data_IF_328061567092
#
_entry.id   IF_328061567092
#
_cell.length_a   1.000
_cell.length_b   1.000
_cell.length_c   1.000
_cell.angle_alpha   90.00
_cell.angle_beta   90.00
_cell.angle_gamma   90.00
#
_symmetry.space_group_name_H-M   'P 1'
#
loop_
_entity.id
_entity.type
_entity.pdbx_description
1 polymer ?
#
# COMPACT_ATOMS: atom_id res chain seq x y z
N UNK A 1 0.95 -3.61 33.49
CA UNK A 1 -0.76 -2.29 33.54
C UNK A 1 -1.46 -3.17 32.48
N UNK A 2 -2.93 -3.81 32.77
CA UNK A 2 -3.68 -4.20 32.01
C UNK A 2 -4.02 -3.02 31.08
N UNK A 3 -3.93 -2.71 29.91
CA UNK A 3 -4.35 -1.59 29.00
C UNK A 3 -5.67 -2.10 27.94
N UNK A 4 -6.74 -1.22 29.03
CA UNK A 4 -8.44 -1.56 28.30
C UNK A 4 -8.28 -1.26 26.94
N UNK A 5 -8.57 -1.41 25.80
CA UNK A 5 -8.67 -0.92 24.66
C UNK A 5 -9.81 0.38 24.71
N UNK A 6 -9.65 0.89 24.00
CA UNK A 6 -10.49 2.30 23.63
C UNK A 6 -11.44 1.36 22.89
N UNK A 7 -12.74 1.81 23.36
CA UNK A 7 -13.65 2.10 22.62
C UNK A 7 -14.15 2.85 21.47
N UNK A 8 -14.63 2.06 20.20
CA UNK A 8 -14.76 3.36 19.02
C UNK A 8 -16.05 3.51 18.95
N UNK A 9 -16.12 4.69 19.01
CA UNK A 9 -17.75 5.59 18.71
C UNK A 9 -18.55 4.64 17.44
N UNK A 10 -19.38 5.41 17.06
CA UNK A 10 -20.26 4.90 16.11
C UNK A 10 -19.63 5.50 14.54
N UNK A 11 -18.62 6.84 14.40
CA UNK A 11 -18.24 7.73 13.12
C UNK A 11 -17.01 6.35 12.93
N UNK A 12 -16.80 6.00 13.91
CA UNK A 12 -15.12 5.24 13.64
C UNK A 12 -15.78 4.01 12.98
N UNK A 13 -16.69 3.69 13.66
CA UNK A 13 -17.06 2.21 12.80
C UNK A 13 -17.47 2.41 11.70
N UNK A 14 -18.58 2.75 11.37
CA UNK A 14 -18.75 3.33 10.11
C UNK A 14 -17.62 4.05 9.35
N UNK A 15 -16.67 4.36 9.22
CA UNK A 15 -15.29 5.11 8.77
C UNK A 15 -14.85 3.31 8.83
N UNK A 16 -14.48 2.62 9.16
CA UNK A 16 -14.49 0.71 9.67
C UNK A 16 -15.33 0.33 8.17
N UNK A 17 -16.59 0.66 8.38
CA UNK A 17 -17.10 0.03 7.55
C UNK A 17 -16.94 0.01 5.93
N UNK A 18 -16.85 1.28 6.08
CA UNK A 18 -16.88 2.06 4.54
C UNK A 18 -15.22 1.92 4.11
N UNK A 19 -14.18 1.42 4.81
CA UNK A 19 -12.99 1.10 4.39
C UNK A 19 -12.98 -0.23 4.45
N UNK A 20 -13.89 -1.09 4.89
CA UNK A 20 -14.03 -2.90 4.16
C UNK A 20 -14.43 -2.80 2.79
N UNK A 21 -15.45 -1.78 2.34
CA UNK A 21 -15.72 -1.77 0.75
C UNK A 21 -14.37 -1.21 0.13
N UNK A 22 -14.02 -0.59 0.58
CA UNK A 22 -12.71 0.13 -0.36
C UNK A 22 -11.74 -0.68 -1.55
N UNK A 23 -12.02 -1.04 -2.48
CA UNK A 23 -11.55 -1.99 -3.52
C UNK A 23 -10.18 -0.94 -3.85
N UNK A 24 -9.42 -0.52 -3.14
CA UNK A 24 -8.39 0.09 -3.27
C UNK A 24 -6.91 -0.62 -3.60
N UNK A 25 -6.74 -0.61 -5.08
CA UNK A 25 -5.64 -1.62 -5.60
C UNK A 25 -5.59 -0.61 -7.11
N UNK A 26 -3.89 -0.94 -7.11
CA UNK A 26 -2.90 -0.93 -8.25
C UNK A 26 -2.04 -1.79 -8.55
N UNK A 27 -2.14 -2.18 -9.83
CA UNK A 27 -1.50 -3.85 -10.46
C UNK A 27 0.00 -3.11 -10.59
N UNK A 28 1.03 -4.27 -10.64
CA UNK A 28 3.12 -3.44 -10.85
C UNK A 28 2.62 -3.29 -12.06
N UNK A 29 1.97 -3.18 -12.83
CA UNK A 29 2.19 -2.50 -14.46
C UNK A 29 1.34 -1.04 -14.60
N UNK A 30 0.66 -1.11 -14.04
CA UNK A 30 0.04 0.24 -13.70
C UNK A 30 0.59 1.24 -13.01
N UNK A 31 1.46 0.85 -12.01
CA UNK A 31 2.70 1.36 -11.39
C UNK A 31 3.56 1.81 -11.63
N UNK A 32 4.42 0.46 -12.44
CA UNK A 32 5.43 0.77 -13.08
C UNK A 32 5.23 1.74 -14.34
N UNK A 33 4.43 1.67 -15.10
CA UNK A 33 4.29 2.27 -15.95
C UNK A 33 4.24 4.18 -16.24
N UNK A 34 3.53 4.18 -14.66
CA UNK A 34 3.49 5.61 -14.10
C UNK A 34 4.30 6.25 -13.56
N UNK A 35 4.89 5.50 -12.64
CA UNK A 35 5.99 6.18 -12.14
C UNK A 35 7.34 5.73 -12.59
N UNK A 36 8.00 4.88 -13.37
CA UNK A 36 9.09 4.44 -14.01
C UNK A 36 10.19 4.05 -12.94
N UNK A 37 9.80 3.46 -11.75
CA UNK A 37 10.30 2.51 -10.93
C UNK A 37 10.68 1.57 -11.43
N UNK A 38 11.94 0.79 -10.56
CA UNK A 38 12.61 -0.33 -10.40
C UNK A 38 11.86 -1.25 -9.96
N UNK A 39 11.93 -2.48 -9.99
CA UNK A 39 11.45 -3.97 -9.65
C UNK A 39 11.71 -3.90 -7.99
N UNK A 40 12.97 -3.83 -8.02
CA UNK A 40 13.52 -3.19 -6.52
C UNK A 40 12.63 -2.18 -5.81
N UNK A 41 12.04 -1.36 -6.04
CA UNK A 41 11.26 -0.39 -5.67
C UNK A 41 9.88 -1.01 -4.98
N UNK A 42 9.06 -1.83 -6.12
CA UNK A 42 7.97 -1.93 -6.16
C UNK A 42 7.94 -3.78 -4.81
N UNK A 43 9.34 -4.02 -4.99
CA UNK A 43 9.64 -5.04 -3.96
C UNK A 43 9.61 -4.74 -2.20
N UNK A 44 10.23 -2.96 -2.28
CA UNK A 44 10.08 -2.33 -1.03
C UNK A 44 9.01 -2.11 -0.74
N UNK A 45 8.13 -1.56 -1.61
CA UNK A 45 6.45 -0.88 -1.48
C UNK A 45 6.14 -2.22 -0.75
N UNK A 46 5.90 -3.27 -1.32
CA UNK A 46 5.38 -4.74 -1.21
C UNK A 46 5.74 -5.10 -0.24
N UNK A 47 6.96 -5.51 0.39
CA UNK A 47 7.53 -5.89 1.57
C UNK A 47 7.77 -7.31 1.20
N UNK A 48 8.17 -7.43 -0.34
CA UNK A 48 8.13 -8.96 -1.07
C UNK A 48 9.73 -8.87 -1.29
N UNK A 49 9.76 -10.17 -1.94
CA UNK A 49 11.37 -10.38 -2.36
C UNK A 49 11.43 -10.23 -3.71
N UNK A 50 12.77 -9.73 -4.34
CA UNK A 50 13.21 -9.24 -5.67
C UNK A 50 12.15 -10.66 -6.81
N UNK A 51 12.29 -11.81 -6.69
CA UNK A 51 11.77 -12.91 -7.07
C UNK A 51 10.55 -12.70 -7.49
N UNK A 52 9.79 -12.73 -6.23
CA UNK A 52 8.56 -12.49 -5.97
C UNK A 52 8.23 -11.78 -6.92
N UNK A 53 8.19 -10.45 -6.71
CA UNK A 53 7.80 -9.70 -7.80
C UNK A 53 8.31 -9.41 -9.31
N UNK A 54 9.61 -10.18 -9.45
CA UNK A 54 10.15 -10.73 -11.10
C UNK A 54 8.74 -11.41 -11.86
N UNK A 55 8.56 -12.47 -10.84
CA UNK A 55 7.22 -13.37 -11.34
C UNK A 55 5.68 -12.36 -11.53
N UNK A 56 5.43 -11.11 -11.33
CA UNK A 56 4.40 -10.36 -11.61
C UNK A 56 4.47 -10.01 -12.99
N UNK A 57 5.85 -10.24 -13.52
CA UNK A 57 5.99 -9.34 -14.90
C UNK A 57 6.03 -10.63 -16.19
N UNK A 58 6.52 -11.69 -15.97
CA UNK A 58 6.37 -12.93 -16.52
C UNK A 58 4.95 -13.38 -17.18
N UNK A 59 5.07 -14.43 -17.93
CA UNK A 59 4.04 -15.03 -18.78
C UNK A 59 3.98 -16.38 -18.95
N UNK A 60 2.48 -16.74 -19.02
CA UNK A 60 2.72 -18.05 -19.00
C UNK A 60 3.14 -18.67 -17.29
N UNK A 61 3.87 -20.12 -17.39
CA UNK A 61 3.72 -21.15 -16.20
C UNK A 61 4.94 -20.34 -15.52
N UNK A 62 5.34 -19.12 -15.86
CA UNK A 62 6.13 -18.47 -14.56
C UNK A 62 5.59 -17.13 -14.11
N UNK A 63 4.73 -16.67 -14.81
CA UNK A 63 3.75 -15.93 -14.05
C UNK A 63 3.14 -16.23 -12.36
N UNK A 64 2.78 -15.25 -11.59
CA UNK A 64 2.27 -15.62 -10.86
C UNK A 64 1.36 -13.86 -10.34
N UNK A 65 0.44 -13.90 -10.25
CA UNK A 65 -0.43 -12.62 -9.89
C UNK A 65 -0.10 -11.72 -8.47
N UNK A 66 0.04 -10.93 -8.23
CA UNK A 66 0.16 -9.97 -6.83
C UNK A 66 -0.89 -10.90 -5.83
N UNK A 67 -0.83 -10.28 -4.64
CA UNK A 67 -1.78 -10.39 -3.74
C UNK A 67 -2.56 -9.33 -3.36
N UNK A 68 -3.80 -9.28 -3.44
CA UNK A 68 -4.89 -7.82 -3.29
C UNK A 68 -4.16 -7.02 -1.96
N UNK A 69 -3.25 -7.72 -1.08
CA UNK A 69 -2.70 -7.15 -0.09
C UNK A 69 -1.00 -5.83 -0.77
N UNK A 70 -0.71 -6.23 -2.09
CA UNK A 70 0.25 -6.16 -2.71
C UNK A 70 -0.39 -4.77 -3.78
N UNK A 71 -1.81 -5.49 -4.78
CA UNK A 71 -2.14 -4.59 -4.67
C UNK A 71 -2.67 -3.03 -4.59
N UNK A 72 -2.61 -3.18 -2.74
CA UNK A 72 -3.56 -2.06 -2.35
C UNK A 72 -2.31 -1.35 -1.53
N UNK A 73 -0.70 -2.23 -1.17
CA UNK A 73 0.33 -1.19 -1.13
C UNK A 73 0.85 -0.86 -2.54
N UNK A 74 0.42 -0.51 -3.73
CA UNK A 74 1.35 -0.03 -4.58
C UNK A 74 -0.05 1.01 -4.56
N UNK A 75 -1.26 1.10 -4.51
CA UNK A 75 -2.56 2.26 -4.79
C UNK A 75 -2.24 3.14 -3.28
N UNK A 76 -1.90 2.60 -2.24
CA UNK A 76 -1.67 3.26 -1.00
C UNK A 76 -0.56 4.33 -1.22
N UNK A 77 0.91 3.47 -2.29
CA UNK A 77 1.97 4.57 -2.34
C UNK A 77 1.49 5.28 -3.39
N UNK A 78 1.08 4.94 -4.30
CA UNK A 78 0.63 6.12 -5.79
C UNK A 78 -0.08 6.95 -4.72
N UNK A 79 -1.09 6.97 -4.05
CA UNK A 79 -1.50 8.50 -3.85
C UNK A 79 -0.72 9.24 -2.58
N UNK A 80 0.38 8.25 -1.66
CA UNK A 80 1.31 8.66 -1.01
C UNK A 80 2.07 9.80 -2.00
N UNK A 81 2.54 9.10 -3.43
CA UNK A 81 3.44 9.98 -4.49
C UNK A 81 2.66 11.28 -4.87
N UNK A 82 1.48 10.95 -5.51
CA UNK A 82 0.51 12.47 -5.73
C UNK A 82 0.38 13.23 -4.75
N UNK A 83 0.47 13.07 -3.82
CA UNK A 83 -0.60 14.04 -2.66
C UNK A 83 0.67 14.33 -1.63
N UNK A 84 1.90 13.78 -1.85
CA UNK A 84 2.55 13.97 -1.04
C UNK A 84 3.16 15.33 0.13
N UNK A 85 2.86 16.46 -0.92
CA UNK A 85 3.66 17.75 -0.91
C UNK A 85 2.30 18.71 -0.26
N UNK A 86 0.44 17.99 0.07
CA UNK A 86 -0.63 18.17 0.65
C UNK A 86 -0.49 17.51 1.42
N UNK A 87 0.15 16.74 2.24
CA UNK A 87 0.26 16.32 3.35
C UNK A 87 0.81 16.98 4.31
N UNK A 88 -0.36 17.84 5.26
CA UNK A 88 0.14 18.53 6.60
C UNK A 88 1.88 17.46 6.89
N UNK A 89 2.80 18.02 7.57
CA UNK A 89 4.13 17.89 7.62
C UNK A 89 4.10 16.82 9.25
N UNK A 90 3.34 17.89 10.21
CA UNK A 90 2.75 17.13 11.51
C UNK A 90 1.95 15.63 11.01
N UNK A 91 1.13 15.74 10.31
CA UNK A 91 0.90 13.95 10.04
C UNK A 91 1.47 13.12 9.67
N UNK A 92 2.48 13.50 8.54
CA UNK A 92 3.48 12.86 7.90
C UNK A 92 4.89 12.15 8.89
N UNK A 93 4.88 12.92 9.90
CA UNK A 93 6.02 12.62 10.86
C UNK A 93 5.15 11.70 11.66
N UNK A 94 4.30 11.23 11.61
CA UNK A 94 3.13 10.50 12.71
C UNK A 94 3.52 9.20 11.60
N UNK A 95 3.13 9.07 10.22
CA UNK A 95 3.33 8.19 9.48
C UNK A 95 4.76 7.33 9.68
N UNK A 96 5.60 8.20 9.24
CA UNK A 96 7.24 7.63 9.41
C UNK A 96 7.93 8.37 10.20
N UNK A 97 7.87 7.94 11.54
CA UNK A 97 8.58 8.10 12.55
C UNK A 97 10.29 8.36 12.53
N UNK A 98 11.49 8.61 12.08
CA UNK A 98 12.49 8.49 12.11
C UNK A 98 13.35 7.65 13.19
N UNK A 99 13.44 6.41 12.35
CA UNK A 99 14.22 5.38 13.70
C UNK A 99 15.48 6.29 13.77
#
# INVERSE_FOLDING_TARGET
MINHPRPLTDRERTLIFLYSYCQLGMTPQQFYAKWDVTHEDIALICCRSHSFVRRWFQRGHNYSPPHASDLRHLALMDFMLEHFEEIPKPLFDMLCFPR
#
